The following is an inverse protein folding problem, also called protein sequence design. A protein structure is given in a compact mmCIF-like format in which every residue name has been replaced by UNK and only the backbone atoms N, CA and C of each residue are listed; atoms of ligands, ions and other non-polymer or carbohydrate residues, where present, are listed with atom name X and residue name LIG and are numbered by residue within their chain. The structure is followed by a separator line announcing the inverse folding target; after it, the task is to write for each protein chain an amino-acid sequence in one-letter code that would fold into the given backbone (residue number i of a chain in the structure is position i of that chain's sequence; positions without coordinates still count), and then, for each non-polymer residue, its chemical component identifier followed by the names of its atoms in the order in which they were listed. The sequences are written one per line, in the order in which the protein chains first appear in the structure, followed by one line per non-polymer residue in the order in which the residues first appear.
data_IF_433923184615
#
_entry.id   IF_433923184615
#
_cell.length_a   1.000
_cell.length_b   1.000
_cell.length_c   1.000
_cell.angle_alpha   90.00
_cell.angle_beta   90.00
_cell.angle_gamma   90.00
#
_symmetry.space_group_name_H-M   'P 1'
#
loop_
_entity.id
_entity.type
_entity.pdbx_description
1 polymer ?
#
# COMPACT_ATOMS: atom_id res chain seq x y z
N UNK A 1 35.79 11.08 0.95
CA UNK A 1 36.49 12.00 -0.51
C UNK A 1 35.56 12.64 -1.40
N UNK A 2 35.64 13.21 -1.90
CA UNK A 2 34.48 13.81 -3.09
C UNK A 2 35.86 13.88 -4.24
N UNK A 3 35.55 13.08 -5.36
CA UNK A 3 35.92 13.39 -6.89
C UNK A 3 35.16 14.07 -7.79
N UNK A 4 35.74 14.82 -8.23
CA UNK A 4 35.53 15.81 -9.68
C UNK A 4 35.22 15.17 -11.17
N UNK A 5 34.41 14.97 -11.95
CA UNK A 5 34.31 13.85 -12.67
C UNK A 5 33.97 15.36 -13.84
N UNK A 6 34.75 15.12 -14.92
CA UNK A 6 34.77 15.68 -16.34
C UNK A 6 33.79 14.88 -17.09
N UNK A 7 32.08 15.37 -17.27
CA UNK A 7 31.13 15.13 -18.04
C UNK A 7 30.66 15.74 -19.04
N UNK A 8 31.33 16.57 -19.60
CA UNK A 8 31.11 17.54 -20.78
C UNK A 8 30.53 16.42 -22.41
N UNK A 9 31.12 15.24 -22.75
CA UNK A 9 30.88 14.77 -23.89
C UNK A 9 29.43 14.10 -23.62
N UNK A 10 29.27 13.98 -22.25
CA UNK A 10 27.83 13.27 -21.98
C UNK A 10 26.93 14.15 -21.96
N UNK A 11 27.31 15.51 -21.69
CA UNK A 11 25.94 16.91 -21.73
C UNK A 11 26.09 17.06 -22.89
N UNK A 12 27.17 16.92 -24.04
CA UNK A 12 27.03 17.14 -25.38
C UNK A 12 25.92 16.38 -25.77
N UNK A 13 25.95 15.17 -25.96
CA UNK A 13 25.25 14.00 -26.50
C UNK A 13 23.85 14.13 -25.84
N UNK A 14 23.30 14.49 -24.67
CA UNK A 14 22.23 14.65 -24.33
C UNK A 14 21.43 15.83 -24.50
N UNK A 15 22.44 16.54 -24.81
CA UNK A 15 21.99 18.29 -25.21
C UNK A 15 21.62 17.90 -26.76
N UNK A 16 21.56 17.05 -27.40
CA UNK A 16 21.16 17.22 -28.83
C UNK A 16 19.55 16.97 -28.94
N UNK A 17 18.74 18.09 -29.76
CA UNK A 17 17.39 18.22 -29.96
C UNK A 17 16.94 18.73 -28.86
N UNK A 18 17.77 19.35 -27.69
CA UNK A 18 16.98 20.47 -26.60
C UNK A 18 16.78 21.52 -27.58
N UNK A 19 17.22 22.46 -28.55
CA UNK A 19 16.61 23.46 -29.38
C UNK A 19 15.31 22.69 -29.83
N UNK A 20 15.20 22.17 -30.54
CA UNK A 20 14.21 22.08 -31.20
C UNK A 20 12.77 21.61 -30.32
N UNK A 21 13.26 20.82 -29.20
CA UNK A 21 11.93 20.98 -27.99
C UNK A 21 11.85 22.53 -27.13
N UNK A 22 12.88 23.33 -27.04
CA UNK A 22 12.28 24.40 -27.09
C UNK A 22 11.42 25.29 -27.95
N UNK A 23 11.71 24.96 -28.97
CA UNK A 23 11.25 25.18 -30.43
C UNK A 23 9.64 25.35 -30.29
N UNK A 24 9.71 23.73 -30.20
CA UNK A 24 7.86 23.65 -30.08
C UNK A 24 7.21 24.08 -29.01
N UNK A 25 8.13 23.91 -27.82
CA UNK A 25 7.14 24.82 -26.22
C UNK A 25 6.57 25.99 -26.44
N UNK A 26 7.88 26.62 -27.47
CA UNK A 26 7.57 28.18 -27.88
C UNK A 26 6.64 28.20 -28.88
N UNK A 27 6.49 27.28 -29.53
CA UNK A 27 5.28 27.36 -30.75
C UNK A 27 3.54 26.96 -29.88
N UNK A 28 3.71 25.83 -29.11
CA UNK A 28 3.04 25.82 -28.31
C UNK A 28 2.09 27.37 -27.08
N UNK A 29 3.25 27.68 -26.69
CA UNK A 29 2.58 28.50 -25.60
C UNK A 29 2.29 29.75 -26.37
N UNK A 30 2.96 30.14 -27.69
CA UNK A 30 2.28 31.21 -28.23
C UNK A 30 0.90 31.06 -28.85
N UNK A 31 -0.03 29.86 -29.00
CA UNK A 31 -0.83 29.38 -29.25
C UNK A 31 -2.16 30.41 -28.52
N UNK A 32 -3.16 30.97 -29.27
CA UNK A 32 -4.09 31.73 -28.52
C UNK A 32 -5.10 30.45 -27.79
N UNK A 33 -4.97 29.48 -28.31
CA UNK A 33 -6.02 28.56 -27.36
C UNK A 33 -4.94 27.20 -26.98
N UNK A 34 -5.62 26.44 -26.01
CA UNK A 34 -4.84 25.26 -25.15
C UNK A 34 -4.79 24.28 -26.32
N UNK A 35 -3.63 23.50 -26.33
CA UNK A 35 -3.92 22.48 -27.28
C UNK A 35 -5.36 21.03 -26.87
N UNK A 36 -6.14 20.63 -27.67
CA UNK A 36 -7.21 19.91 -26.97
C UNK A 36 -6.14 18.76 -26.78
N UNK A 37 -5.84 17.72 -25.58
CA UNK A 37 -4.86 17.03 -24.63
C UNK A 37 -5.90 16.19 -24.26
N UNK A 38 -5.96 15.21 -24.64
CA UNK A 38 -6.65 13.84 -23.72
C UNK A 38 -5.70 13.03 -22.86
N UNK A 39 -6.05 12.11 -21.58
CA UNK A 39 -5.56 11.94 -20.50
C UNK A 39 -4.59 10.39 -21.07
N UNK A 40 -3.28 10.63 -20.61
CA UNK A 40 -2.55 9.77 -22.03
C UNK A 40 -1.53 9.21 -20.49
N UNK A 41 0.08 8.70 -21.09
CA UNK A 41 1.04 8.19 -20.40
C UNK A 41 1.80 9.53 -20.02
N UNK A 42 1.87 10.82 -20.45
CA UNK A 42 2.55 12.02 -20.71
C UNK A 42 1.70 12.47 -19.20
N UNK A 43 0.89 11.92 -18.54
CA UNK A 43 0.34 12.58 -16.91
C UNK A 43 1.31 11.86 -16.01
N UNK A 44 2.45 11.23 -16.69
CA UNK A 44 2.96 10.15 -15.28
C UNK A 44 4.27 9.74 -15.93
N UNK A 45 4.82 10.30 -17.41
CA UNK A 45 6.04 9.47 -17.23
C UNK A 45 6.50 11.24 -18.09
N UNK A 46 7.83 11.52 -18.40
CA UNK A 46 8.41 11.00 -17.17
C UNK A 46 8.49 11.27 -15.83
N UNK A 47 7.68 12.26 -15.40
CA UNK A 47 7.45 13.24 -14.38
C UNK A 47 5.73 12.87 -14.26
N UNK A 48 5.26 13.42 -13.05
CA UNK A 48 3.96 13.96 -12.60
C UNK A 48 3.59 14.81 -13.62
N UNK A 49 2.14 14.89 -14.42
CA UNK A 49 1.55 15.88 -14.70
C UNK A 49 1.61 17.13 -13.45
N UNK A 50 1.94 18.08 -14.16
CA UNK A 50 1.11 19.50 -13.06
C UNK A 50 0.47 19.73 -13.01
N UNK A 51 -0.21 19.77 -14.44
CA UNK A 51 -2.39 20.00 -14.59
C UNK A 51 -2.78 18.88 -14.18
N UNK A 52 -3.62 18.58 -13.08
CA UNK A 52 -4.42 17.72 -12.91
C UNK A 52 -5.97 18.38 -12.99
N UNK A 53 -6.59 19.29 -13.17
CA UNK A 53 -7.64 19.63 -13.92
C UNK A 53 -8.44 18.50 -14.78
N UNK A 54 -7.40 17.84 -15.62
CA UNK A 54 -7.91 17.02 -16.82
C UNK A 54 -8.60 15.68 -16.56
N UNK A 55 -8.05 15.20 -14.67
CA UNK A 55 -8.99 14.33 -14.26
C UNK A 55 -9.95 14.28 -13.65
N UNK A 56 -10.55 15.72 -12.96
CA UNK A 56 -11.47 16.18 -12.27
C UNK A 56 -12.83 16.21 -13.03
N UNK A 57 -12.83 15.96 -14.24
CA UNK A 57 -13.66 15.93 -15.32
C UNK A 57 -14.24 14.29 -15.24
N UNK A 58 -13.45 13.14 -14.69
CA UNK A 58 -13.35 11.80 -14.71
C UNK A 58 -14.92 11.69 -13.78
N UNK A 59 -15.97 10.92 -14.26
CA UNK A 59 -16.68 10.15 -13.27
C UNK A 59 -16.19 9.54 -12.07
N UNK A 60 -16.83 9.03 -11.25
CA UNK A 60 -16.93 8.39 -10.34
C UNK A 60 -16.94 6.39 -10.87
N UNK A 61 -16.26 6.00 -10.98
CA UNK A 61 -15.84 4.84 -11.13
C UNK A 61 -15.28 4.84 -12.43
N UNK A 62 -14.56 5.57 -12.69
CA UNK A 62 -13.84 5.74 -13.75
C UNK A 62 -13.18 4.74 -14.02
N UNK A 63 -12.78 4.08 -15.90
CA UNK A 63 -12.05 3.54 -15.95
C UNK A 63 -10.63 2.98 -15.35
N UNK A 64 -9.74 4.34 -15.14
CA UNK A 64 -8.21 4.31 -14.63
C UNK A 64 -8.46 3.87 -13.13
N UNK A 65 -9.45 3.62 -12.52
CA UNK A 65 -9.83 2.88 -11.28
C UNK A 65 -9.81 1.70 -11.48
N UNK A 66 -9.95 1.06 -12.48
CA UNK A 66 -9.93 -0.52 -12.49
C UNK A 66 -8.59 -1.02 -11.99
N UNK A 67 -9.31 -2.18 -11.53
CA UNK A 67 -8.29 -3.11 -10.56
C UNK A 67 -7.19 -3.42 -11.40
N UNK A 68 -5.66 -2.75 -11.00
CA UNK A 68 -4.60 -3.24 -12.36
C UNK A 68 -4.43 -3.05 -13.90
N UNK A 69 -5.64 -1.97 -14.00
CA UNK A 69 -6.17 -1.29 -15.50
C UNK A 69 -4.94 -0.99 -16.10
N UNK A 70 -4.10 -0.57 -15.53
CA UNK A 70 -2.78 0.46 -16.49
C UNK A 70 -2.92 0.52 -17.74
N UNK A 71 -1.72 0.02 -18.44
CA UNK A 71 -2.17 0.58 -20.13
C UNK A 71 -3.39 -0.06 -20.87
N UNK A 72 -4.28 -0.95 -20.35
CA UNK A 72 -5.89 -1.43 -21.01
C UNK A 72 -6.20 -0.06 -20.59
N UNK A 73 -6.51 0.38 -19.03
CA UNK A 73 -7.13 1.71 -18.90
C UNK A 73 -7.01 3.06 -19.81
N UNK A 74 -5.96 3.46 -20.66
CA UNK A 74 -5.83 4.25 -21.80
C UNK A 74 -6.18 3.75 -22.75
N UNK A 75 -6.45 2.28 -23.52
CA UNK A 75 -6.65 1.72 -24.63
C UNK A 75 -8.09 1.94 -24.43
N UNK A 76 -9.06 1.52 -23.59
CA UNK A 76 -10.38 1.81 -23.20
C UNK A 76 -11.04 3.45 -23.36
N UNK A 77 -10.07 4.22 -22.88
CA UNK A 77 -10.44 5.50 -22.55
C UNK A 77 -10.44 5.97 -24.06
N UNK A 78 -9.56 5.73 -24.63
CA UNK A 78 -9.34 6.00 -25.77
C UNK A 78 -10.31 5.71 -27.30
N UNK A 79 -11.07 4.51 -26.44
CA UNK A 79 -11.89 4.16 -27.56
C UNK A 79 -13.44 4.48 -26.94
N UNK A 80 -13.73 5.26 -26.13
CA UNK A 80 -14.48 5.78 -25.18
C UNK A 80 -15.22 5.05 -23.97
N UNK A 81 -14.51 4.58 -23.91
CA UNK A 81 -15.05 3.93 -22.46
C UNK A 81 -14.60 4.64 -21.29
N UNK A 82 -15.36 5.47 -20.54
CA UNK A 82 -15.03 6.24 -19.42
C UNK A 82 -14.91 5.81 -18.09
N UNK A 83 -16.29 4.92 -17.95
CA UNK A 83 -16.19 4.42 -16.85
C UNK A 83 -16.70 2.70 -16.99
N UNK A 84 -15.70 2.12 -15.47
CA UNK A 84 -16.03 0.38 -15.27
C UNK A 84 -17.16 -0.03 -15.53
N UNK A 85 -18.26 0.58 -15.54
CA UNK A 85 -19.53 -0.04 -15.90
C UNK A 85 -20.03 -0.14 -17.03
N UNK A 86 -19.50 0.57 -18.05
CA UNK A 86 -19.16 -0.04 -19.88
C UNK A 86 -18.47 -0.77 -20.39
N UNK A 87 -17.84 -1.18 -19.52
CA UNK A 87 -16.57 -2.41 -20.17
C UNK A 87 -17.46 -3.17 -21.08
N UNK A 88 -17.40 -3.83 -22.13
CA UNK A 88 -18.46 -4.65 -23.07
C UNK A 88 -17.95 -6.14 -22.38
N UNK A 89 -19.26 -6.66 -22.17
CA UNK A 89 -19.02 -8.19 -22.12
C UNK A 89 -17.77 -9.10 -22.91
N UNK A 90 -17.54 -8.49 -23.65
CA UNK A 90 -16.77 -9.16 -24.75
C UNK A 90 -15.32 -9.15 -24.65
N UNK A 91 -14.81 -7.96 -23.68
CA UNK A 91 -13.97 -7.42 -23.39
C UNK A 91 -12.89 -8.40 -22.04
N UNK A 92 -11.91 -8.99 -22.18
CA UNK A 92 -11.17 -9.82 -21.53
C UNK A 92 -10.78 -9.00 -20.48
N UNK A 93 -11.65 -9.38 -19.13
CA UNK A 93 -10.92 -9.15 -17.77
C UNK A 93 -10.61 -10.28 -16.69
N UNK A 94 -9.85 -10.05 -15.93
CA UNK A 94 -9.49 -10.91 -14.68
C UNK A 94 -10.87 -11.39 -13.73
N UNK A 95 -10.55 -12.13 -13.34
CA UNK A 95 -11.81 -12.43 -12.20
C UNK A 95 -11.91 -11.15 -11.14
N UNK A 96 -11.27 -9.99 -10.81
CA UNK A 96 -11.47 -9.55 -9.64
C UNK A 96 -11.59 -7.97 -10.84
N UNK A 97 -11.01 -7.79 -11.31
CA UNK A 97 -11.94 -6.60 -12.22
C UNK A 97 -13.51 -7.00 -12.92
N UNK A 98 -13.62 -8.36 -13.19
CA UNK A 98 -15.25 -8.75 -12.78
C UNK A 98 -16.35 -8.34 -12.17
N UNK A 99 -15.55 -8.66 -11.01
CA UNK A 99 -15.96 -8.58 -9.22
C UNK A 99 -16.17 -6.71 -9.75
N UNK A 100 -15.45 -6.03 -9.64
CA UNK A 100 -15.24 -4.50 -9.63
C UNK A 100 -16.38 -4.13 -10.33
N UNK A 101 -16.67 -4.52 -12.32
CA UNK A 101 -17.75 -4.22 -12.83
C UNK A 101 -18.86 -4.54 -12.26
N UNK A 102 -19.46 -5.66 -12.17
CA UNK A 102 -20.58 -6.62 -11.30
C UNK A 102 -21.31 -5.99 -10.32
N UNK A 103 -20.16 -5.03 -9.00
CA UNK A 103 -20.61 -4.18 -7.75
C UNK A 103 -20.70 -2.72 -8.27
N UNK A 104 -19.92 -2.38 -9.65
CA UNK A 104 -20.64 -1.00 -10.12
C UNK A 104 -21.56 -1.30 -10.94
N UNK A 105 -22.01 -2.15 -11.68
CA UNK A 105 -23.32 -1.84 -12.25
C UNK A 105 -24.26 -2.36 -10.80
N UNK A 106 -24.14 -3.12 -9.81
CA UNK A 106 -25.54 -3.41 -9.59
C UNK A 106 -25.86 -2.39 -8.33
N UNK A 107 -24.34 -2.38 -7.69
CA UNK A 107 -24.55 -0.86 -6.45
C UNK A 107 -24.00 -1.63 -5.23
N UNK A 108 -24.36 -3.10 -5.26
CA UNK A 108 -23.68 -4.26 -4.06
C UNK A 108 -22.78 -4.54 -3.90
N UNK A 109 -22.28 -5.26 -2.49
CA UNK A 109 -20.79 -5.56 -2.35
C UNK A 109 -20.91 -6.80 -2.83
N UNK A 110 -20.07 -7.18 -3.49
CA UNK A 110 -19.42 -9.13 -3.36
C UNK A 110 -18.80 -9.38 -2.45
N UNK A 111 -19.85 -10.64 -2.03
CA UNK A 111 -19.62 -11.94 -0.81
C UNK A 111 -19.10 -13.09 -0.73
N UNK A 112 -17.60 -13.24 -1.63
CA UNK A 112 -17.70 -14.88 -1.22
C UNK A 112 -17.74 -15.59 0.11
N UNK A 113 -18.51 -16.28 0.86
CA UNK A 113 -19.23 -16.42 1.81
C UNK A 113 -18.05 -17.16 2.13
N UNK A 114 -17.70 -18.51 1.16
CA UNK A 114 -16.98 -19.56 1.28
C UNK A 114 -15.73 -19.51 1.63
N UNK A 115 -15.11 -18.16 0.56
CA UNK A 115 -14.06 -17.83 0.97
C UNK A 115 -13.77 -17.42 2.55
N UNK A 116 -14.48 -16.05 2.84
CA UNK A 116 -14.15 -15.71 4.26
C UNK A 116 -14.43 -16.75 5.04
N UNK A 117 -15.49 -17.75 5.47
CA UNK A 117 -16.02 -18.79 6.38
C UNK A 117 -14.21 -19.33 6.46
N UNK A 118 -13.62 -19.72 5.19
CA UNK A 118 -12.33 -20.31 4.91
C UNK A 118 -11.33 -19.71 5.93
N UNK A 119 -11.09 -18.56 5.72
CA UNK A 119 -10.50 -17.67 6.34
C UNK A 119 -10.54 -17.53 7.56
N UNK A 120 -11.94 -17.39 7.91
CA UNK A 120 -12.27 -17.32 9.59
C UNK A 120 -11.93 -18.34 10.11
N UNK A 121 -12.11 -19.73 9.67
CA UNK A 121 -12.44 -20.65 10.62
C UNK A 121 -10.79 -21.20 10.51
N UNK A 122 -9.24 -20.90 9.82
CA UNK A 122 -7.94 -21.12 9.66
C UNK A 122 -7.48 -19.92 10.75
N UNK A 123 -8.50 -19.04 11.76
CA UNK A 123 -7.74 -18.58 13.00
C UNK A 123 -8.07 -19.44 14.46
N UNK A 124 -6.83 -19.67 14.82
CA UNK A 124 -6.94 -20.18 16.06
C UNK A 124 -6.63 -19.19 17.38
N UNK A 125 -7.99 -19.21 18.07
CA UNK A 125 -7.97 -18.56 19.50
C UNK A 125 -6.42 -19.01 20.15
N UNK A 126 -5.58 -18.32 21.29
CA UNK A 126 -6.14 -16.86 21.50
C UNK A 126 -6.15 -15.73 20.11
N UNK A 127 -6.66 -15.20 19.56
CA UNK A 127 -6.55 -14.15 19.11
C UNK A 127 -5.79 -12.63 19.20
N UNK A 128 -4.51 -12.42 19.00
CA UNK A 128 -3.73 -11.12 19.13
C UNK A 128 -3.59 -10.09 18.31
N UNK A 129 -4.64 -9.17 18.15
CA UNK A 129 -4.32 -7.96 17.17
C UNK A 129 -3.28 -7.38 17.72
N UNK A 130 -2.56 -7.04 17.17
CA UNK A 130 -1.06 -6.57 17.08
C UNK A 130 -0.85 -5.25 15.79
N UNK A 131 -0.90 -4.01 16.25
CA UNK A 131 -0.16 -2.46 16.24
C UNK A 131 0.73 -1.93 16.04
N UNK A 132 1.87 -1.74 15.50
CA UNK A 132 2.85 -1.06 15.62
C UNK A 132 3.17 0.79 15.46
N UNK A 133 3.40 1.12 16.13
CA UNK A 133 4.14 2.83 16.03
C UNK A 133 5.35 3.35 15.76
N UNK A 134 5.48 3.54 14.43
CA UNK A 134 7.17 3.63 14.22
C UNK A 134 7.42 5.02 14.03
N UNK A 135 8.70 4.99 14.15
CA UNK A 135 9.68 6.56 13.75
C UNK A 135 10.53 6.66 12.89
N UNK A 136 10.59 7.11 12.15
CA UNK A 136 12.06 6.61 10.83
C UNK A 136 12.40 8.19 10.43
N UNK A 137 13.35 8.73 11.40
CA UNK A 137 14.21 9.53 11.50
C UNK A 137 15.46 9.95 10.04
N UNK A 138 15.97 10.83 9.67
CA UNK A 138 16.66 10.79 8.37
C UNK A 138 17.78 10.84 9.12
N UNK A 139 18.32 11.19 10.42
CA UNK A 139 19.18 10.97 11.31
C UNK A 139 19.09 10.05 12.49
N UNK A 140 19.80 9.12 11.97
CA UNK A 140 19.32 7.89 13.48
C UNK A 140 19.80 8.58 14.95
N UNK A 141 19.45 8.01 15.48
CA UNK A 141 18.86 8.50 16.95
C UNK A 141 19.15 7.39 17.66
N UNK A 142 19.42 6.12 17.06
CA UNK A 142 19.79 5.31 18.43
C UNK A 142 21.36 4.18 17.44
N UNK A 143 22.55 3.68 18.34
CA UNK A 143 23.31 2.89 17.62
C UNK A 143 22.38 1.78 16.64
N UNK A 144 23.53 1.49 15.66
CA UNK A 144 22.94 0.16 14.98
C UNK A 144 21.59 0.43 13.96
N UNK A 145 21.07 1.68 14.01
CA UNK A 145 19.86 2.21 13.16
C UNK A 145 20.90 2.91 11.98
N UNK A 146 19.63 3.15 10.87
CA UNK A 146 20.32 3.66 9.42
C UNK A 146 19.27 4.74 9.58
N UNK A 147 19.49 6.12 8.15
CA UNK A 147 18.63 6.73 8.21
C UNK A 147 17.13 6.13 7.56
N UNK A 148 16.18 6.52 7.94
CA UNK A 148 14.24 6.43 7.35
C UNK A 148 14.08 4.60 7.86
N UNK A 149 14.87 3.89 8.79
CA UNK A 149 14.41 2.64 9.52
C UNK A 149 13.51 3.10 10.27
N UNK A 150 12.32 2.74 10.02
CA UNK A 150 11.11 2.05 10.81
C UNK A 150 12.03 1.73 12.38
N UNK A 151 11.54 2.45 13.37
CA UNK A 151 12.32 2.10 14.98
C UNK A 151 10.59 2.19 15.37
N UNK A 152 10.06 1.11 16.13
CA UNK A 152 8.96 0.80 17.09
C UNK A 152 9.34 1.26 18.12
N UNK A 153 8.09 2.12 18.31
CA UNK A 153 8.38 2.89 20.19
C UNK A 153 7.17 2.77 21.06
N UNK A 154 5.75 2.20 19.98
CA UNK A 154 4.88 1.96 20.50
C UNK A 154 4.32 0.82 19.92
N UNK A 155 3.41 0.17 20.96
CA UNK A 155 2.39 -1.51 20.36
C UNK A 155 1.30 -1.65 20.87
N UNK A 156 0.28 -1.79 19.95
CA UNK A 156 -1.32 -1.98 20.50
C UNK A 156 -1.68 -3.54 20.56
N UNK A 157 -1.77 -4.16 21.32
CA UNK A 157 -1.81 -5.19 21.58
C UNK A 157 -3.67 -5.53 22.37
N UNK A 158 -4.90 -6.22 21.36
CA UNK A 158 -5.65 -6.70 21.88
C UNK A 158 -5.86 -8.01 21.85
N UNK A 159 -5.98 -8.92 23.16
CA UNK A 159 -6.28 -9.86 23.14
C UNK A 159 -7.51 -10.99 23.36
N UNK A 160 -7.82 -11.72 22.23
CA UNK A 160 -9.47 -12.22 22.56
C UNK A 160 -9.45 -13.73 22.97
N UNK A 161 -9.75 -14.27 23.63
CA UNK A 161 -8.97 -15.70 24.41
C UNK A 161 -10.28 -16.94 23.94
N UNK A 162 -11.01 -16.49 23.70
CA UNK A 162 -12.01 -17.43 23.13
C UNK A 162 -13.22 -16.66 21.94
N UNK A 163 -14.33 -16.98 21.31
CA UNK A 163 -15.26 -16.97 21.04
C UNK A 163 -16.36 -15.85 21.76
N UNK A 164 -16.13 -15.99 23.17
CA UNK A 164 -16.98 -15.44 24.42
C UNK A 164 -16.53 -14.28 25.03
N UNK A 165 -14.83 -14.71 24.74
CA UNK A 165 -14.20 -13.84 25.70
C UNK A 165 -14.26 -11.75 25.57
N UNK A 166 -14.53 -10.97 26.21
CA UNK A 166 -14.18 -9.95 25.91
C UNK A 166 -12.67 -9.31 25.56
N UNK A 167 -12.15 -8.53 24.45
CA UNK A 167 -10.98 -8.43 23.92
C UNK A 167 -10.25 -7.32 25.90
N UNK A 168 -8.74 -8.15 25.74
CA UNK A 168 -7.89 -7.90 27.04
C UNK A 168 -7.13 -6.61 26.65
N UNK A 169 -6.84 -5.34 26.70
CA UNK A 169 -5.89 -4.46 26.28
C UNK A 169 -4.74 -4.51 26.67
N UNK A 170 -3.40 -4.51 25.69
CA UNK A 170 -1.85 -4.28 26.62
C UNK A 170 -1.15 -3.41 25.38
N UNK A 171 -0.54 -2.66 25.61
CA UNK A 171 0.08 -1.49 24.97
C UNK A 171 1.52 -0.98 25.46
N UNK A 172 2.49 -0.62 25.07
CA UNK A 172 3.70 -0.30 25.12
C UNK A 172 3.81 1.27 24.57
N UNK A 173 4.30 2.31 25.15
CA UNK A 173 4.64 3.52 24.76
C UNK A 173 6.04 3.70 25.61
N UNK A 174 7.08 4.37 24.83
CA UNK A 174 8.10 4.85 25.18
C UNK A 174 8.23 5.97 25.96
N UNK A 175 8.83 5.65 27.13
CA UNK A 175 8.55 6.77 27.79
C UNK A 175 9.56 8.10 28.33
N UNK A 176 11.04 7.78 27.58
CA UNK A 176 11.65 8.32 27.42
C UNK A 176 12.88 8.13 26.18
N UNK A 177 13.58 8.89 26.44
CA UNK A 177 15.10 9.72 25.21
C UNK A 177 15.51 8.40 25.04
N UNK A 178 15.40 6.84 25.81
CA UNK A 178 16.78 6.12 25.44
C UNK A 178 15.92 5.08 24.49
N UNK A 179 16.80 4.08 23.70
CA UNK A 179 16.18 3.22 22.79
C UNK A 179 15.10 2.85 23.10
N UNK A 180 14.04 2.40 22.65
CA UNK A 180 12.94 2.18 22.80
C UNK A 180 12.45 0.24 22.71
N UNK A 181 13.83 -0.11 21.46
CA UNK A 181 13.36 -1.10 21.23
C UNK A 181 13.67 -2.47 21.96
N UNK A 182 14.30 -2.16 23.17
CA UNK A 182 14.74 -3.72 24.09
C UNK A 182 13.84 -3.49 24.76
N UNK A 183 13.24 -2.54 25.51
CA UNK A 183 11.57 -2.62 26.44
C UNK A 183 10.38 -2.81 25.66
N UNK A 184 10.60 -2.75 24.23
CA UNK A 184 9.40 -3.28 23.56
C UNK A 184 9.43 -4.47 23.22
N UNK A 185 10.35 -4.74 23.13
CA UNK A 185 10.70 -6.55 23.25
C UNK A 185 10.49 -7.01 24.18
N UNK A 186 10.50 -6.73 25.04
CA UNK A 186 11.00 -7.55 26.42
C UNK A 186 9.05 -7.74 26.91
N UNK A 187 8.43 -6.48 26.86
CA UNK A 187 6.70 -6.21 27.37
C UNK A 187 6.03 -6.69 26.04
N UNK A 188 6.51 -6.98 24.94
CA UNK A 188 5.69 -7.58 23.52
C UNK A 188 5.55 -9.24 24.15
N UNK A 189 6.90 -9.66 24.20
CA UNK A 189 7.46 -11.16 24.65
C UNK A 189 6.58 -11.50 26.09
N UNK A 190 6.14 -10.45 26.75
CA UNK A 190 5.62 -11.13 28.50
C UNK A 190 4.03 -11.00 28.10
N UNK A 191 3.61 -10.22 27.13
CA UNK A 191 1.73 -10.10 26.74
C UNK A 191 1.92 -11.23 25.62
N UNK A 192 3.02 -11.31 24.85
CA UNK A 192 2.45 -12.93 23.39
C UNK A 192 2.43 -14.11 23.95
N UNK A 193 1.24 -14.46 24.09
CA UNK A 193 1.35 -16.00 24.83
C UNK A 193 2.26 -17.18 23.07
N UNK A 194 2.70 -18.52 23.45
CA UNK A 194 3.15 -19.46 22.81
C UNK A 194 2.62 -19.65 21.51
N UNK A 195 1.28 -19.50 21.54
CA UNK A 195 0.09 -20.31 20.11
C UNK A 195 -1.08 -19.34 19.98
N UNK A 196 -2.27 -19.78 18.93
CA UNK A 196 -2.88 -18.61 18.62
C UNK A 196 -2.56 -17.80 17.55
N UNK A 197 -3.30 -17.12 16.61
CA UNK A 197 -2.87 -16.68 15.67
C UNK A 197 -3.00 -15.02 16.10
N UNK A 198 -1.71 -14.23 15.61
CA UNK A 198 -1.30 -12.91 15.42
C UNK A 198 -2.02 -12.23 14.16
N UNK A 199 -3.22 -11.58 14.76
CA UNK A 199 -3.85 -10.77 14.00
C UNK A 199 -3.39 -9.18 13.42
N UNK A 200 -2.98 -8.79 11.91
CA UNK A 200 -2.27 -7.73 11.52
C UNK A 200 -3.04 -7.33 10.38
N UNK A 201 -3.43 -6.20 9.80
CA UNK A 201 -4.13 -5.44 9.16
C UNK A 201 -3.10 -4.92 7.69
N UNK A 202 -2.59 -5.96 6.73
CA UNK A 202 -1.37 -5.40 6.14
C UNK A 202 -0.33 -6.03 6.54
N UNK A 203 0.03 -7.22 7.43
CA UNK A 203 0.77 -7.93 8.19
C UNK A 203 2.65 -7.78 7.88
N UNK A 204 2.78 -7.51 6.55
CA UNK A 204 4.08 -7.21 6.62
C UNK A 204 4.63 -6.03 6.49
N UNK A 205 3.98 -5.55 7.31
CA UNK A 205 4.84 -3.69 8.25
C UNK A 205 4.93 -5.11 9.40
N UNK A 206 4.00 -5.36 10.28
CA UNK A 206 4.48 -5.75 11.53
C UNK A 206 5.89 -6.66 11.44
N UNK A 207 5.75 -7.52 10.43
CA UNK A 207 6.61 -8.72 10.63
C UNK A 207 7.92 -8.16 10.22
N UNK A 208 7.92 -7.10 9.23
CA UNK A 208 8.99 -5.84 8.75
C UNK A 208 9.40 -5.88 10.16
N UNK A 209 9.07 -4.86 10.83
CA UNK A 209 9.42 -4.93 11.91
C UNK A 209 10.48 -6.07 13.17
N UNK A 210 9.25 -7.10 13.00
CA UNK A 210 9.42 -7.72 13.65
C UNK A 210 11.03 -8.10 13.25
N UNK A 211 11.32 -8.86 11.98
CA UNK A 211 12.46 -9.28 11.50
C UNK A 211 13.76 -8.57 11.90
N UNK A 212 13.64 -6.60 11.96
CA UNK A 212 14.46 -5.68 12.05
C UNK A 212 14.87 -5.58 13.44
N UNK A 213 14.19 -5.92 14.00
CA UNK A 213 13.94 -6.17 15.89
C UNK A 213 15.01 -7.73 16.49
N UNK A 214 14.82 -8.58 15.45
CA UNK A 214 15.24 -10.01 15.34
C UNK A 214 17.03 -9.73 15.09
N UNK A 215 16.96 -9.14 14.04
CA UNK A 215 18.22 -8.62 13.41
C UNK A 215 19.30 -7.39 14.11
N UNK A 216 18.25 -6.71 15.38
CA UNK A 216 18.72 -5.98 16.08
C UNK A 216 19.14 -6.65 17.10
N UNK A 217 18.66 -7.68 17.70
CA UNK A 217 18.82 -8.45 19.10
C UNK A 217 18.48 -9.53 18.48
N UNK A 218 19.81 -10.52 18.53
CA UNK A 218 19.78 -11.54 18.34
C UNK A 218 19.26 -12.83 19.16
N UNK A 219 19.49 -12.54 20.63
CA UNK A 219 18.86 -12.94 21.59
C UNK A 219 17.47 -13.26 21.26
N UNK A 220 16.46 -12.63 20.76
CA UNK A 220 15.09 -12.69 20.50
C UNK A 220 14.27 -13.59 19.21
N UNK A 221 15.69 -13.77 18.36
CA UNK A 221 15.56 -14.65 17.30
C UNK A 221 14.72 -15.38 16.88
N UNK A 222 14.75 -16.61 17.64
CA UNK A 222 13.83 -17.75 17.76
C UNK A 222 12.79 -17.51 18.08
N UNK A 223 12.51 -16.33 19.00
CA UNK A 223 10.63 -16.27 19.37
C UNK A 223 9.90 -15.13 18.82
N UNK A 224 11.01 -14.06 17.94
CA UNK A 224 10.36 -13.74 16.69
C UNK A 224 9.76 -14.47 15.78
N UNK A 225 10.51 -15.64 15.65
CA UNK A 225 10.67 -16.05 14.02
C UNK A 225 9.26 -16.93 14.59
N UNK A 226 9.04 -17.42 15.65
CA UNK A 226 7.51 -18.49 16.05
C UNK A 226 6.38 -17.29 16.01
N UNK A 227 6.85 -16.14 16.91
CA UNK A 227 5.87 -14.96 16.12
C UNK A 227 5.24 -14.68 14.74
N UNK A 228 6.65 -14.53 14.06
CA UNK A 228 6.32 -14.23 12.49
C UNK A 228 5.48 -15.64 11.46
N UNK A 229 5.38 -16.72 12.33
CA UNK A 229 4.92 -17.89 11.71
C UNK A 229 3.55 -18.00 12.32
N UNK A 230 2.83 -16.76 12.92
CA UNK A 230 1.71 -17.26 13.61
C UNK A 230 1.07 -15.94 13.33
N UNK A 231 1.66 -15.06 12.27
CA UNK A 231 1.04 -13.72 11.75
C UNK A 231 -0.21 -14.09 10.62
N UNK A 232 -1.65 -13.61 10.88
CA UNK A 232 -2.41 -13.49 9.79
C UNK A 232 -2.99 -12.39 9.16
N UNK A 233 -2.76 -11.74 7.94
CA UNK A 233 -3.22 -10.71 7.34
C UNK A 233 -4.63 -10.45 6.97
N UNK A 234 -5.14 -9.87 7.82
CA UNK A 234 -6.45 -9.70 7.46
C UNK A 234 -7.07 -8.56 6.80
N UNK A 235 -5.88 -8.05 6.17
CA UNK A 235 -6.31 -7.62 4.21
C UNK A 235 -6.58 -9.19 3.13
N UNK A 236 -6.22 -9.97 3.48
CA UNK A 236 -5.96 -10.71 2.81
C UNK A 236 -7.52 -11.00 2.07
N UNK A 237 -9.05 -11.55 2.59
CA UNK A 237 -9.94 -11.07 2.70
C UNK A 237 -10.39 -10.07 1.19
N UNK A 238 -9.76 -8.92 1.35
CA UNK A 238 -10.13 -7.72 0.43
C UNK A 238 -8.96 -7.89 -0.17
N UNK A 239 -7.80 -8.27 -0.49
CA UNK A 239 -6.97 -8.27 -1.32
C UNK A 239 -7.30 -8.94 -2.28
N UNK A 240 -7.74 -10.48 -1.57
CA UNK A 240 -8.53 -11.28 -2.83
C UNK A 240 -9.87 -11.17 -3.32
N UNK A 241 -10.48 -9.91 -3.14
CA UNK A 241 -11.99 -9.92 -3.51
C UNK A 241 -12.74 -10.99 -2.97
N UNK A 242 -12.51 -11.49 -2.09
CA UNK A 242 -13.45 -12.74 -0.90
C UNK A 242 -14.71 -11.22 -0.29
N UNK A 243 -14.63 -10.51 -0.16
CA UNK A 243 -15.16 -9.07 -0.26
C UNK A 243 -14.80 -7.90 -0.62
N UNK A 244 -15.55 -7.30 -1.53
CA UNK A 244 -15.56 -6.12 -2.46
C UNK A 244 -16.73 -5.26 -2.36
N UNK A 245 -16.49 -3.80 -1.76
CA UNK A 245 -17.49 -2.73 -2.58
C UNK A 245 -17.39 -2.28 -3.29
N UNK A 246 -18.12 -1.58 -3.90
CA UNK A 246 -18.17 -0.63 -4.96
C UNK A 246 -16.97 0.76 -4.77
N UNK A 247 -17.02 1.25 -3.67
CA UNK A 247 -16.83 2.45 -3.11
C UNK A 247 -15.04 2.50 -2.80
N UNK A 248 -14.49 1.02 -2.76
CA UNK A 248 -13.37 0.60 -2.95
C UNK A 248 -12.23 1.35 -4.23
N UNK A 249 -13.43 1.42 -5.19
CA UNK A 249 -12.69 1.89 -6.53
C UNK A 249 -11.31 0.90 -7.04
N UNK A 250 -11.50 0.19 -6.90
CA UNK A 250 -10.36 -0.93 -7.08
C UNK A 250 -8.96 -1.32 -6.25
N UNK A 251 -9.74 -0.42 -4.92
CA UNK A 251 -8.24 -0.82 -4.17
C UNK A 251 -8.78 -1.73 -3.41
N UNK A 252 -7.48 -2.37 -2.29
CA UNK A 252 -8.17 -2.90 -1.36
C UNK A 252 -8.22 -3.05 0.28
N UNK A 253 -9.01 -1.60 0.01
CA UNK A 253 -9.48 -1.04 1.41
C UNK A 253 -10.15 0.63 0.90
N UNK A 254 -11.11 0.96 1.28
CA UNK A 254 -11.61 2.10 1.56
C UNK A 254 -10.25 2.93 2.29
N UNK A 255 -10.30 4.42 1.15
CA UNK A 255 -8.84 5.13 1.78
C UNK A 255 -9.88 6.13 2.83
N UNK A 256 -11.12 5.84 2.59
CA UNK A 256 -11.74 7.17 3.89
C UNK A 256 -11.52 6.43 5.59
N UNK A 257 -10.72 7.10 5.67
CA UNK A 257 -10.02 7.48 6.92
C UNK A 257 -9.89 8.75 7.37
#
# INVERSE_FOLDING_TARGET
LFNIHDITDQVEEASVGIQGRIDGILEVINQGTCPEMIIGPHCRDPYECPLTDCWDSLPEHNIFSLYYGGKKSFEMYNSGIVTVGEIPNGYKLNDKQRIQQACVASGEPHVDREAIHGFLSSLEYPLYYLDFETIGPAVPLFDGVRPYQDIPFQFSLHVVKDEFSQPEYFSFLASDTDDPRPALLSELQKTLGNYGSIIAYNKGFEEGILRDLATAFPEYSDWIEQVCSRLVDLLAPFRNFDYYHPAQKGRRANSGL
#
